data_IF_935672109388
#
_entry.id   IF_935672109388
#
_cell.length_a   1.000
_cell.length_b   1.000
_cell.length_c   1.000
_cell.angle_alpha   90.00
_cell.angle_beta   90.00
_cell.angle_gamma   90.00
#
_symmetry.space_group_name_H-M   'P 1'
#
loop_
_entity.id
_entity.type
_entity.pdbx_description
1 polymer ?
#
# COMPACT_ATOMS: atom_id res chain seq x y z
N UNK A 1 1.46 28.21 -31.02
CA UNK A 1 0.65 29.30 -30.20
C UNK A 1 -0.38 28.01 -29.77
N UNK A 2 -0.79 27.76 -28.37
CA UNK A 2 -0.05 27.36 -27.21
C UNK A 2 0.85 26.99 -26.45
N UNK A 3 1.41 27.48 -25.38
CA UNK A 3 2.26 26.83 -24.41
C UNK A 3 0.81 26.74 -22.92
N UNK A 4 0.62 26.00 -22.58
CA UNK A 4 0.51 26.24 -20.74
C UNK A 4 1.65 25.62 -20.23
N UNK A 5 1.91 26.77 -18.84
CA UNK A 5 2.69 26.71 -18.36
C UNK A 5 1.84 26.13 -16.73
N UNK A 6 2.39 25.44 -16.03
CA UNK A 6 2.36 25.05 -14.69
C UNK A 6 2.55 26.14 -13.19
N UNK A 7 1.51 26.83 -12.82
CA UNK A 7 1.59 27.85 -11.48
C UNK A 7 0.43 27.69 -10.24
N UNK A 8 0.44 27.15 -9.68
CA UNK A 8 -0.03 27.28 -7.93
C UNK A 8 0.81 26.81 -7.07
N UNK A 9 1.14 27.61 -6.52
CA UNK A 9 2.33 27.69 -5.58
C UNK A 9 1.57 27.97 -3.92
N UNK A 10 1.56 27.64 -3.12
CA UNK A 10 2.04 27.81 -1.57
C UNK A 10 1.26 28.93 -1.18
N UNK A 11 0.11 28.96 -0.26
CA UNK A 11 0.26 30.26 0.48
C UNK A 11 0.26 29.50 2.21
N UNK A 12 0.50 30.94 3.04
CA UNK A 12 1.14 30.03 4.14
C UNK A 12 2.82 29.98 4.85
N UNK A 13 3.27 31.88 4.62
CA UNK A 13 3.79 31.75 5.35
C UNK A 13 3.65 33.07 6.25
N UNK A 14 3.77 33.20 7.50
CA UNK A 14 3.80 34.32 8.96
C UNK A 14 4.28 35.69 8.69
N UNK A 15 3.91 37.03 8.96
CA UNK A 15 4.33 37.68 9.28
C UNK A 15 5.32 37.75 10.79
N UNK A 16 6.66 37.86 10.60
CA UNK A 16 7.04 38.16 11.81
C UNK A 16 7.73 39.40 12.13
N UNK A 17 7.27 40.39 12.73
CA UNK A 17 7.84 41.40 12.98
C UNK A 17 6.83 42.08 14.40
N UNK A 18 7.09 41.79 15.71
CA UNK A 18 6.95 42.64 16.68
C UNK A 18 7.69 42.91 17.46
N UNK A 19 8.77 43.66 17.63
CA UNK A 19 9.62 43.96 18.47
C UNK A 19 9.44 44.39 19.97
N UNK A 20 10.13 43.56 21.31
CA UNK A 20 9.71 44.60 22.41
C UNK A 20 11.09 44.06 23.26
N UNK A 21 12.46 44.10 23.53
CA UNK A 21 12.90 45.43 24.01
C UNK A 21 12.23 45.36 25.38
N UNK A 22 13.18 45.12 26.23
CA UNK A 22 13.57 45.62 28.00
C UNK A 22 15.14 45.10 28.46
N UNK A 23 16.16 45.31 28.63
CA UNK A 23 17.55 44.78 29.59
C UNK A 23 17.54 44.49 30.97
N UNK A 24 17.95 43.76 31.68
CA UNK A 24 18.09 42.98 32.67
C UNK A 24 18.33 44.05 34.05
N UNK A 25 17.87 44.23 34.86
CA UNK A 25 18.24 44.70 36.72
C UNK A 25 19.02 44.09 36.87
N UNK A 26 20.06 44.00 37.39
CA UNK A 26 21.21 43.44 38.19
C UNK A 26 20.98 43.59 39.59
N UNK A 27 20.56 43.06 40.51
CA UNK A 27 20.70 43.01 42.23
C UNK A 27 21.80 41.75 42.82
N UNK A 28 22.72 42.28 43.82
CA UNK A 28 23.68 42.23 43.83
C UNK A 28 23.63 41.50 45.54
N UNK A 29 24.47 39.92 45.82
CA UNK A 29 25.07 40.21 46.74
C UNK A 29 23.55 39.81 48.44
N UNK A 30 23.84 38.86 49.35
CA UNK A 30 24.94 38.39 49.92
C UNK A 30 24.96 36.77 50.24
N UNK A 31 25.93 36.64 50.75
CA UNK A 31 27.01 35.47 51.67
C UNK A 31 26.39 35.29 52.91
N UNK A 32 25.83 34.05 53.02
CA UNK A 32 26.28 33.32 54.76
C UNK A 32 27.05 32.16 54.49
N UNK A 33 28.00 32.10 55.03
CA UNK A 33 28.80 30.65 55.46
C UNK A 33 28.00 30.03 56.57
N UNK A 34 27.75 28.51 56.55
CA UNK A 34 27.26 27.78 57.66
C UNK A 34 27.69 26.63 57.18
N UNK A 35 28.65 26.04 58.41
CA UNK A 35 29.81 25.33 58.83
C UNK A 35 29.33 23.94 58.79
N UNK A 36 29.61 22.23 58.76
CA UNK A 36 30.32 21.68 58.57
C UNK A 36 29.01 20.57 59.36
N UNK A 37 28.72 19.62 58.72
CA UNK A 37 28.68 18.27 59.30
C UNK A 37 28.63 17.47 58.11
N UNK A 38 29.73 16.30 58.09
CA UNK A 38 29.43 15.19 57.44
C UNK A 38 29.33 14.22 58.30
N UNK A 39 28.32 13.20 57.71
CA UNK A 39 27.63 11.71 57.95
C UNK A 39 27.59 11.36 56.83
N UNK A 40 28.18 10.46 56.68
CA UNK A 40 28.60 9.87 55.42
C UNK A 40 27.79 8.56 56.04
N UNK A 41 26.48 8.60 55.41
CA UNK A 41 25.68 6.74 54.89
C UNK A 41 24.93 7.08 53.17
N UNK A 42 25.06 6.25 52.68
CA UNK A 42 24.72 5.86 51.85
C UNK A 42 23.31 5.25 51.56
N UNK A 43 22.44 6.46 51.59
CA UNK A 43 21.01 6.31 51.07
C UNK A 43 20.81 6.57 49.62
N UNK A 44 20.36 5.45 49.28
CA UNK A 44 19.99 5.02 47.69
C UNK A 44 19.15 5.98 47.25
N UNK A 45 19.43 6.94 46.80
CA UNK A 45 18.55 8.31 46.17
C UNK A 45 18.12 7.08 45.03
N UNK A 46 16.94 6.52 45.02
CA UNK A 46 16.09 6.23 44.18
C UNK A 46 15.55 7.94 43.72
N UNK A 47 15.86 7.37 42.32
CA UNK A 47 15.75 8.82 41.20
C UNK A 47 13.93 8.91 41.62
N UNK A 48 13.56 10.40 41.85
CA UNK A 48 12.84 10.60 41.47
C UNK A 48 11.80 10.45 40.61
N UNK A 49 10.21 9.73 41.18
CA UNK A 49 8.92 9.40 40.47
C UNK A 49 9.08 10.63 40.02
N UNK A 50 9.06 10.69 38.28
CA UNK A 50 8.52 11.93 37.30
C UNK A 50 6.71 11.44 37.90
N UNK A 51 6.00 12.88 38.22
CA UNK A 51 5.37 13.01 38.53
C UNK A 51 4.24 13.18 36.88
N UNK A 52 3.84 11.95 36.66
CA UNK A 52 3.10 12.21 34.96
C UNK A 52 2.01 13.09 35.15
N UNK A 53 2.29 14.67 34.40
CA UNK A 53 0.93 15.17 34.77
C UNK A 53 0.13 14.58 33.73
N UNK A 54 -1.72 14.75 34.68
CA UNK A 54 -2.74 14.40 34.13
C UNK A 54 -3.96 15.53 33.19
N UNK A 55 -4.66 14.71 32.20
CA UNK A 55 -5.43 15.73 31.77
C UNK A 55 -6.24 15.81 32.48
N UNK A 56 -7.26 16.47 32.14
CA UNK A 56 -8.96 16.83 33.21
C UNK A 56 -9.58 15.57 32.99
N UNK A 57 -9.36 14.80 32.58
CA UNK A 57 -9.80 13.59 32.51
C UNK A 57 -9.23 12.24 32.75
N UNK A 58 -7.93 12.13 33.65
CA UNK A 58 -7.29 11.55 34.08
C UNK A 58 -6.23 10.48 32.80
N UNK A 59 -6.16 11.37 31.32
CA UNK A 59 -5.13 10.59 31.00
C UNK A 59 -3.99 11.10 30.53
N UNK A 60 -2.09 10.90 31.16
CA UNK A 60 -1.35 11.66 30.73
C UNK A 60 -1.14 12.13 29.47
N UNK A 61 -0.43 13.27 29.94
CA UNK A 61 -0.60 14.30 28.84
C UNK A 61 0.37 14.34 27.87
N UNK A 62 1.77 13.62 28.54
CA UNK A 62 3.23 13.38 28.06
C UNK A 62 3.58 11.80 28.70
N UNK A 63 3.55 11.34 27.56
CA UNK A 63 4.34 9.60 27.25
C UNK A 63 2.87 9.19 27.00
N UNK A 64 2.87 8.87 25.20
CA UNK A 64 2.41 7.24 24.85
C UNK A 64 2.89 6.54 25.33
N UNK A 65 2.00 5.29 26.23
CA UNK A 65 1.97 4.58 26.55
C UNK A 65 3.23 3.85 25.82
N UNK A 66 4.72 3.53 26.22
CA UNK A 66 5.45 2.39 25.97
C UNK A 66 5.19 1.26 25.35
N UNK A 67 5.21 0.98 24.39
CA UNK A 67 4.83 -0.53 23.63
C UNK A 67 5.50 -1.48 24.39
N UNK A 68 5.11 -2.46 24.56
CA UNK A 68 5.92 -3.47 26.29
C UNK A 68 6.72 -4.23 24.93
N UNK A 69 6.23 -4.00 23.48
CA UNK A 69 6.77 -4.94 22.33
C UNK A 69 7.99 -4.01 22.21
N UNK A 70 9.34 -4.71 21.79
CA UNK A 70 10.48 -3.96 20.68
C UNK A 70 9.79 -3.14 19.74
N UNK A 71 10.39 -2.15 19.31
CA UNK A 71 9.89 -1.11 17.69
C UNK A 71 10.64 -2.18 16.55
N UNK A 72 11.19 -2.74 16.49
CA UNK A 72 11.68 -3.95 15.38
C UNK A 72 11.59 -5.30 15.64
N UNK A 73 11.83 -5.49 14.37
CA UNK A 73 12.11 -7.45 14.46
C UNK A 73 12.76 -7.62 13.89
N UNK A 74 13.28 -8.93 13.64
CA UNK A 74 14.42 -9.62 12.63
C UNK A 74 14.46 -9.65 11.26
N UNK A 75 14.82 -10.32 10.43
CA UNK A 75 14.96 -10.51 9.25
C UNK A 75 16.26 -11.25 8.73
N UNK A 76 16.05 -12.62 8.03
CA UNK A 76 17.45 -12.41 7.01
C UNK A 76 16.89 -11.48 6.12
N UNK A 77 18.61 -11.39 5.90
CA UNK A 77 18.97 -10.78 4.54
C UNK A 77 19.84 -12.05 4.08
N UNK A 78 19.37 -12.46 2.33
CA UNK A 78 19.62 -13.14 1.49
C UNK A 78 20.47 -13.02 0.39
N UNK A 79 20.67 -13.88 -0.20
CA UNK A 79 22.02 -13.61 -1.82
C UNK A 79 20.75 -14.43 -2.52
N UNK A 80 20.32 -13.67 -3.41
CA UNK A 80 19.26 -13.88 -4.64
C UNK A 80 19.45 -14.95 -4.98
N UNK A 81 20.79 -15.87 -5.78
CA UNK A 81 21.85 -16.77 -6.23
C UNK A 81 21.02 -18.06 -5.38
N UNK A 82 21.01 -18.06 -4.56
CA UNK A 82 21.21 -19.25 -3.68
C UNK A 82 20.74 -19.55 -2.30
N UNK A 83 19.88 -18.41 -2.10
CA UNK A 83 18.98 -18.24 -0.61
C UNK A 83 19.83 -18.39 0.35
N UNK A 84 21.03 -18.20 0.52
CA UNK A 84 21.80 -18.32 1.23
C UNK A 84 22.07 -16.83 2.60
N UNK A 85 22.13 -17.31 3.67
CA UNK A 85 21.74 -15.83 5.03
C UNK A 85 23.07 -15.48 4.55
N UNK A 86 23.13 -13.72 4.45
CA UNK A 86 24.18 -12.66 4.75
C UNK A 86 24.23 -12.20 6.04
N UNK A 87 23.01 -11.35 6.27
CA UNK A 87 23.03 -10.56 7.31
C UNK A 87 21.70 -10.65 7.92
N UNK A 88 21.57 -10.25 9.15
CA UNK A 88 20.13 -10.19 10.15
C UNK A 88 20.28 -8.65 9.93
N UNK A 89 19.01 -8.34 9.29
CA UNK A 89 18.10 -6.69 9.27
C UNK A 89 16.93 -6.57 10.26
N UNK A 90 17.09 -5.54 10.94
CA UNK A 90 16.16 -4.92 11.85
C UNK A 90 14.81 -4.13 10.72
N UNK A 91 13.62 -4.80 11.12
CA UNK A 91 11.99 -3.91 10.11
C UNK A 91 11.45 -3.28 11.61
N UNK A 92 10.73 -2.19 10.91
CA UNK A 92 9.68 -1.81 11.99
C UNK A 92 8.35 -2.69 12.30
N UNK A 93 8.27 -2.99 13.38
CA UNK A 93 7.67 -3.91 14.02
C UNK A 93 6.06 -3.08 13.26
N UNK A 94 5.79 -1.59 13.28
CA UNK A 94 4.27 -0.98 12.65
C UNK A 94 3.93 -1.79 11.51
N UNK A 95 5.00 -2.23 10.54
CA UNK A 95 4.87 -2.11 9.14
C UNK A 95 4.78 -3.80 8.96
N UNK A 96 5.64 -4.69 9.48
CA UNK A 96 6.44 -6.09 9.08
C UNK A 96 5.76 -6.18 10.24
N UNK A 97 4.76 -6.26 11.44
CA UNK A 97 4.51 -7.31 12.54
C UNK A 97 3.38 -6.05 12.97
N UNK A 98 2.69 -6.06 12.22
CA UNK A 98 1.37 -5.33 12.81
C UNK A 98 -0.17 -6.48 12.95
N UNK A 99 -1.09 -6.53 14.08
CA UNK A 99 -2.22 -7.41 13.91
C UNK A 99 -2.74 -7.71 12.74
N UNK A 100 -3.05 -9.26 12.18
CA UNK A 100 -3.33 -9.44 10.64
C UNK A 100 -5.11 -9.02 11.04
N UNK A 101 -5.48 -7.78 10.06
CA UNK A 101 -6.46 -7.68 9.98
C UNK A 101 -7.61 -8.42 8.71
N UNK A 102 -8.34 -9.24 8.66
CA UNK A 102 -8.47 -10.16 7.25
C UNK A 102 -9.88 -9.01 7.04
N UNK A 103 -10.42 -8.31 7.68
CA UNK A 103 -11.96 -7.41 7.40
C UNK A 103 -11.29 -6.32 6.68
N UNK A 104 -10.15 -5.88 6.80
CA UNK A 104 -9.38 -4.56 6.04
C UNK A 104 -9.27 -4.95 4.81
N UNK A 105 -8.05 -6.36 4.75
CA UNK A 105 -7.65 -6.63 3.57
C UNK A 105 -8.57 -6.88 2.85
N UNK A 106 -10.03 -7.94 3.28
CA UNK A 106 -11.15 -8.06 2.23
C UNK A 106 -11.57 -6.75 1.49
N UNK A 107 -12.17 -5.72 2.56
CA UNK A 107 -12.06 -4.44 1.97
C UNK A 107 -11.34 -3.76 1.02
N UNK A 108 -9.98 -4.14 0.94
CA UNK A 108 -9.10 -3.15 0.22
C UNK A 108 -9.05 -3.79 -1.26
N UNK A 109 -9.10 -5.17 -1.33
CA UNK A 109 -8.87 -6.33 -2.36
C UNK A 109 -10.53 -5.59 -3.03
N UNK A 110 -11.41 -5.76 -2.34
CA UNK A 110 -13.05 -5.31 -2.78
C UNK A 110 -12.81 -4.17 -3.79
N UNK A 111 -12.04 -3.11 -3.29
CA UNK A 111 -12.19 -1.67 -3.42
C UNK A 111 -10.82 -2.34 -4.97
N UNK A 112 -9.75 -2.75 -5.06
CA UNK A 112 -9.11 -2.63 -6.03
C UNK A 112 -9.18 -3.78 -7.32
N UNK A 113 -10.36 -4.42 -7.05
CA UNK A 113 -10.92 -5.44 -7.99
C UNK A 113 -12.14 -4.25 -8.92
N UNK A 114 -12.97 -3.89 -7.89
CA UNK A 114 -13.97 -3.07 -8.38
C UNK A 114 -13.43 -2.06 -9.53
N UNK A 115 -12.37 -1.05 -8.93
CA UNK A 115 -11.74 -0.25 -9.59
C UNK A 115 -11.24 -1.25 -10.92
N UNK A 116 -10.53 -2.28 -11.23
CA UNK A 116 -9.88 -3.05 -12.33
C UNK A 116 -11.30 -3.39 -13.33
N UNK A 117 -12.48 -3.17 -12.88
CA UNK A 117 -13.57 -3.66 -13.76
C UNK A 117 -14.03 -2.30 -14.59
N UNK A 118 -13.82 -2.72 -15.81
CA UNK A 118 -14.29 -1.50 -17.01
C UNK A 118 -15.75 -1.29 -17.11
N UNK A 119 -16.97 -2.21 -17.07
CA UNK A 119 -18.18 -1.90 -17.03
C UNK A 119 -18.84 -1.77 -18.47
N UNK A 120 -18.14 -2.11 -19.77
CA UNK A 120 -18.62 -1.77 -21.03
C UNK A 120 -19.55 -2.09 -21.81
N UNK A 121 -20.53 -3.47 -20.73
CA UNK A 121 -21.11 -3.71 -21.42
C UNK A 121 -22.89 -3.25 -21.45
N UNK A 122 -23.34 -2.96 -22.77
CA UNK A 122 -24.75 -2.26 -22.93
C UNK A 122 -25.83 -3.17 -24.05
N UNK A 123 -26.89 -2.57 -23.64
CA UNK A 123 -28.07 -3.26 -24.30
C UNK A 123 -29.01 -1.91 -24.15
N UNK A 124 -29.39 -2.41 -25.84
CA UNK A 124 -30.40 -1.27 -26.59
C UNK A 124 -31.70 -1.56 -25.95
N UNK A 125 -32.25 -0.43 -25.26
CA UNK A 125 -33.91 0.41 -24.22
C UNK A 125 -34.12 0.19 -25.76
N UNK A 126 -35.87 0.97 -25.79
CA UNK A 126 -36.49 0.99 -26.81
C UNK A 126 -36.80 2.13 -27.65
N UNK A 127 -35.97 3.44 -27.14
CA UNK A 127 -35.40 4.38 -27.76
C UNK A 127 -34.44 4.33 -28.71
N UNK A 128 -33.45 3.28 -28.29
CA UNK A 128 -32.36 3.14 -29.28
C UNK A 128 -32.17 1.49 -30.02
N UNK A 129 -33.09 0.97 -30.03
CA UNK A 129 -33.37 -0.07 -31.42
C UNK A 129 -33.97 0.82 -32.32
N UNK A 130 -33.35 0.18 -33.39
CA UNK A 130 -33.78 0.63 -34.60
C UNK A 130 -35.36 0.30 -35.12
N UNK A 131 -35.42 0.95 -35.61
CA UNK A 131 -36.92 0.32 -35.68
C UNK A 131 -38.52 1.75 -35.63
N UNK A 132 -39.83 1.70 -36.43
CA UNK A 132 -40.71 3.24 -36.69
C UNK A 132 -41.01 3.16 -35.17
N UNK A 133 -41.35 4.69 -35.10
CA UNK A 133 -41.54 5.27 -34.32
C UNK A 133 -43.30 5.20 -33.97
N UNK A 134 -43.75 5.21 -35.00
CA UNK A 134 -45.12 4.85 -35.52
C UNK A 134 -45.80 4.02 -34.67
N UNK A 135 -46.97 4.39 -34.13
CA UNK A 135 -47.86 3.14 -33.50
C UNK A 135 -48.10 1.98 -34.57
N UNK A 136 -48.13 1.01 -34.40
CA UNK A 136 -47.85 -0.31 -34.88
C UNK A 136 -49.14 -0.74 -35.13
N UNK A 137 -50.46 -0.77 -34.89
CA UNK A 137 -51.75 -0.89 -34.91
C UNK A 137 -53.00 -0.01 -34.40
N UNK A 138 -54.00 0.58 -34.93
CA UNK A 138 -54.97 1.20 -34.43
C UNK A 138 -55.53 0.86 -33.28
N UNK A 139 -55.91 1.99 -32.50
CA UNK A 139 -56.23 1.01 -30.89
C UNK A 139 -57.37 0.23 -30.56
N UNK A 140 -58.49 0.42 -31.33
CA UNK A 140 -59.69 -0.77 -31.57
C UNK A 140 -59.61 -1.04 -32.62
N UNK A 141 -60.68 -1.82 -32.91
CA UNK A 141 -61.15 -2.79 -34.07
C UNK A 141 -60.29 -3.74 -34.68
N UNK A 142 -58.78 -4.08 -34.59
CA UNK A 142 -57.98 -5.20 -34.75
C UNK A 142 -58.31 -6.84 -34.31
N UNK A 143 -58.98 -7.12 -33.31
CA UNK A 143 -59.08 -8.02 -32.63
C UNK A 143 -57.95 -8.82 -31.99
N UNK A 144 -57.11 -8.19 -31.71
CA UNK A 144 -55.63 -8.58 -30.67
C UNK A 144 -55.46 -7.52 -30.21
N UNK A 145 -54.05 -8.03 -29.75
CA UNK A 145 -53.67 -7.21 -28.39
C UNK A 145 -53.04 -5.84 -28.73
N UNK A 146 -53.33 -4.84 -27.85
CA UNK A 146 -53.16 -3.63 -28.41
C UNK A 146 -51.55 -3.45 -28.57
N UNK A 147 -50.75 -3.00 -29.43
CA UNK A 147 -49.62 -2.90 -29.51
C UNK A 147 -48.95 -0.94 -29.78
N UNK A 148 -48.17 -0.86 -28.83
CA UNK A 148 -47.93 1.10 -29.10
C UNK A 148 -46.40 0.57 -29.89
N UNK A 149 -45.14 0.53 -29.78
CA UNK A 149 -44.42 0.23 -30.53
C UNK A 149 -44.09 -1.25 -30.94
N UNK A 150 -43.48 -1.03 -32.37
CA UNK A 150 -42.34 -3.03 -32.61
C UNK A 150 -41.43 -3.14 -32.17
N UNK A 151 -40.62 -1.77 -31.45
CA UNK A 151 -39.64 -2.48 -30.82
C UNK A 151 -39.36 -2.78 -29.20
N UNK A 152 -41.23 -2.93 -28.95
CA UNK A 152 -41.41 -3.47 -27.30
C UNK A 152 -40.29 -4.27 -26.84
N UNK A 153 -40.30 -4.35 -25.57
CA UNK A 153 -39.37 -5.27 -25.18
C UNK A 153 -40.22 -7.08 -25.21
N UNK A 154 -41.36 -6.92 -25.13
CA UNK A 154 -42.27 -7.91 -25.23
C UNK A 154 -42.46 -8.88 -26.73
N UNK A 155 -41.54 -7.98 -27.86
CA UNK A 155 -41.70 -8.18 -29.17
C UNK A 155 -40.50 -9.09 -29.73
N UNK A 156 -40.56 -10.13 -30.69
CA UNK A 156 -39.38 -10.38 -31.00
C UNK A 156 -38.79 -9.47 -31.36
N UNK A 157 -36.51 -9.58 -31.42
CA UNK A 157 -36.56 -8.52 -31.41
C UNK A 157 -36.56 -6.90 -31.16
N UNK A 158 -37.46 -7.26 -29.87
CA UNK A 158 -37.37 -5.60 -29.24
C UNK A 158 -36.34 -5.34 -28.19
N UNK A 159 -36.46 -4.12 -27.93
CA UNK A 159 -35.73 -3.75 -26.40
C UNK A 159 -35.81 -4.26 -25.49
N UNK A 160 -34.59 -4.52 -24.26
CA UNK A 160 -34.09 -5.12 -23.41
C UNK A 160 -34.50 -4.07 -22.29
N UNK A 161 -36.02 -4.01 -21.42
CA UNK A 161 -36.25 -3.26 -20.14
C UNK A 161 -34.90 -2.92 -19.36
N UNK A 162 -34.72 -3.98 -18.64
CA UNK A 162 -33.67 -4.32 -17.71
C UNK A 162 -32.25 -4.75 -17.91
N UNK A 163 -31.86 -4.46 -19.02
CA UNK A 163 -30.61 -4.67 -19.14
C UNK A 163 -29.00 -4.01 -18.83
N UNK A 164 -28.24 -4.31 -18.72
CA UNK A 164 -26.99 -3.63 -18.37
C UNK A 164 -26.37 -2.38 -18.98
N UNK A 165 -26.10 -1.41 -18.62
CA UNK A 165 -25.65 -0.09 -18.93
C UNK A 165 -24.00 -0.05 -18.88
N UNK A 166 -23.56 0.76 -19.61
CA UNK A 166 -22.05 0.95 -19.20
C UNK A 166 -21.71 2.04 -18.22
N UNK A 167 -21.21 1.37 -17.11
CA UNK A 167 -21.19 2.41 -15.66
C UNK A 167 -19.75 2.00 -15.24
N UNK A 168 -19.12 2.85 -14.06
CA UNK A 168 -18.06 2.77 -13.16
C UNK A 168 -18.59 1.87 -12.21
N UNK A 169 -17.63 1.02 -11.85
CA UNK A 169 -17.78 0.04 -10.41
C UNK A 169 -17.18 0.70 -9.64
N UNK A 170 -15.97 1.49 -9.95
CA UNK A 170 -15.55 2.21 -8.67
C UNK A 170 -15.83 2.14 -7.35
N UNK A 171 -15.53 2.00 -6.04
CA UNK A 171 -15.97 2.42 -5.48
C UNK A 171 -14.97 3.03 -4.14
N UNK A 172 -15.10 3.99 -3.22
CA UNK A 172 -14.01 4.89 -3.13
C UNK A 172 -13.72 3.93 -1.21
N UNK A 173 -12.57 4.72 -1.12
CA UNK A 173 -12.05 3.88 0.00
C UNK A 173 -10.98 4.72 1.08
N UNK A 174 -10.63 4.80 1.96
CA UNK A 174 -10.03 6.14 2.94
C UNK A 174 -8.55 5.26 2.71
N UNK A 175 -7.50 6.40 2.67
CA UNK A 175 -6.34 6.12 2.48
C UNK A 175 -5.68 5.13 4.09
N UNK A 176 -6.07 6.12 4.32
CA UNK A 176 -4.99 4.97 5.98
C UNK A 176 -5.83 3.55 6.54
N UNK A 177 -7.10 3.49 5.80
CA UNK A 177 -7.96 2.34 5.46
C UNK A 177 -7.08 1.37 4.59
N UNK A 178 -7.18 1.82 3.54
CA UNK A 178 -5.74 1.11 2.14
C UNK A 178 -4.46 0.50 2.89
N UNK A 179 -3.66 1.56 3.30
CA UNK A 179 -2.19 1.27 4.12
C UNK A 179 -2.55 -0.07 5.18
N UNK A 180 -3.15 -0.26 6.13
CA UNK A 180 -3.24 -0.40 7.00
C UNK A 180 -3.73 -2.36 6.72
N UNK A 181 -4.74 -2.06 5.23
CA UNK A 181 -4.61 -3.50 4.91
C UNK A 181 -3.09 -3.96 4.44
N UNK A 182 -2.62 -3.01 3.51
CA UNK A 182 -1.32 -3.16 2.77
C UNK A 182 -0.44 -4.17 4.04
N UNK A 183 -0.36 -3.32 5.22
CA UNK A 183 0.08 -3.69 6.40
C UNK A 183 0.20 -5.16 6.97
N UNK A 184 -1.46 -5.37 7.08
CA UNK A 184 -1.43 -6.66 7.64
C UNK A 184 -1.09 -7.61 6.42
N UNK A 185 -1.54 -7.46 4.98
CA UNK A 185 -1.16 -8.53 4.33
C UNK A 185 0.69 -8.73 4.59
N UNK A 186 1.18 -8.04 4.49
CA UNK A 186 3.02 -7.88 4.55
C UNK A 186 3.02 -8.15 6.23
N UNK A 187 2.66 -8.38 6.99
CA UNK A 187 2.55 -9.27 8.52
C UNK A 187 2.29 -10.22 8.33
N UNK A 188 1.37 -10.56 7.49
CA UNK A 188 0.67 -12.08 7.39
C UNK A 188 2.01 -12.58 6.99
N UNK A 189 2.50 -12.01 5.61
CA UNK A 189 4.00 -12.82 4.72
C UNK A 189 4.64 -13.13 5.93
N UNK A 190 5.08 -12.06 6.25
CA UNK A 190 6.39 -12.01 7.70
C UNK A 190 6.17 -13.12 8.33
N UNK A 191 5.28 -13.54 9.32
CA UNK A 191 4.43 -14.33 10.14
C UNK A 191 4.50 -15.71 9.40
N UNK A 192 4.34 -15.60 8.01
CA UNK A 192 4.02 -17.20 7.11
C UNK A 192 5.65 -17.37 6.55
N UNK A 193 6.98 -17.06 7.03
CA UNK A 193 7.78 -16.62 6.48
C UNK A 193 8.13 -16.94 4.90
N UNK A 194 6.80 -16.53 4.56
CA UNK A 194 6.88 -16.09 3.38
C UNK A 194 7.53 -14.55 2.55
N UNK A 195 7.62 -13.76 3.72
CA UNK A 195 8.89 -12.61 2.64
C UNK A 195 10.13 -12.39 2.57
N UNK A 196 10.67 -12.80 1.79
CA UNK A 196 12.02 -13.15 1.69
C UNK A 196 13.05 -11.01 1.27
N UNK A 197 13.69 -10.92 1.59
CA UNK A 197 14.80 -10.10 1.21
C UNK A 197 16.20 -10.27 1.35
N UNK A 198 16.45 -9.73 -0.03
CA UNK A 198 17.78 -9.19 -0.52
C UNK A 198 18.63 -8.24 -0.39
N UNK A 199 19.90 -8.55 -0.31
CA UNK A 199 21.06 -7.78 -0.46
C UNK A 199 20.48 -6.34 -1.68
N UNK A 200 20.57 -7.38 -2.72
CA UNK A 200 20.26 -7.21 -4.37
C UNK A 200 19.75 -7.64 -5.13
N UNK A 201 18.79 -7.49 -5.88
CA UNK A 201 17.80 -8.14 -6.87
C UNK A 201 18.31 -7.84 -8.17
N UNK A 202 19.63 -7.59 -8.50
CA UNK A 202 20.47 -7.35 -9.30
C UNK A 202 20.83 -9.32 -10.34
N UNK A 203 20.49 -9.36 -11.47
CA UNK A 203 20.71 -10.61 -11.96
C UNK A 203 22.12 -10.10 -13.09
N UNK A 204 22.75 -11.22 -13.40
CA UNK A 204 24.12 -10.95 -14.36
C UNK A 204 23.36 -11.25 -15.93
N UNK A 205 22.46 -11.59 -16.06
CA UNK A 205 21.73 -12.24 -17.32
C UNK A 205 20.44 -11.86 -17.42
N UNK A 206 19.91 -11.28 -18.30
CA UNK A 206 18.78 -11.28 -19.33
C UNK A 206 17.85 -12.25 -19.00
N UNK A 207 18.69 -13.69 -19.57
CA UNK A 207 18.12 -14.43 -19.98
C UNK A 207 16.86 -15.08 -19.06
N UNK A 208 15.93 -15.69 -19.31
CA UNK A 208 14.74 -16.41 -18.83
C UNK A 208 15.32 -17.66 -18.24
N UNK A 209 16.25 -18.29 -18.99
CA UNK A 209 16.40 -19.58 -18.71
C UNK A 209 17.33 -19.09 -17.21
N UNK A 210 17.94 -18.33 -16.80
CA UNK A 210 19.01 -17.76 -15.60
C UNK A 210 17.99 -17.55 -14.67
N UNK A 211 17.19 -16.67 -15.23
CA UNK A 211 16.33 -16.42 -13.66
C UNK A 211 15.54 -17.83 -13.58
N UNK A 212 14.70 -19.00 -14.09
CA UNK A 212 14.29 -19.87 -14.02
C UNK A 212 15.37 -20.75 -13.38
N UNK A 213 16.62 -20.99 -13.11
CA UNK A 213 17.52 -21.64 -12.57
C UNK A 213 17.91 -20.77 -11.16
N UNK A 214 17.62 -19.67 -10.62
CA UNK A 214 17.49 -19.40 -9.40
C UNK A 214 16.14 -19.65 -8.72
N UNK A 215 14.78 -19.16 -9.84
CA UNK A 215 14.16 -19.77 -8.96
C UNK A 215 13.84 -21.11 -8.37
N UNK A 216 14.18 -22.37 -9.46
CA UNK A 216 14.24 -23.55 -8.95
C UNK A 216 15.42 -24.14 -8.14
N UNK A 217 16.63 -23.42 -7.85
CA UNK A 217 17.42 -23.07 -6.44
C UNK A 217 16.93 -22.93 -5.26
N UNK A 218 15.95 -21.79 -5.24
CA UNK A 218 15.88 -21.41 -4.12
C UNK A 218 14.04 -22.17 -3.56
N UNK A 219 13.92 -22.88 -4.40
CA UNK A 219 12.68 -23.82 -4.39
C UNK A 219 11.21 -23.39 -4.18
N UNK A 220 11.24 -22.16 -5.26
CA UNK A 220 10.17 -21.43 -5.62
C UNK A 220 9.39 -21.75 -6.12
N UNK A 221 9.73 -22.68 -7.52
CA UNK A 221 9.31 -23.35 -8.74
C UNK A 221 9.93 -24.76 -8.31
N UNK A 222 8.12 -25.96 -8.36
CA UNK A 222 8.66 -26.93 -8.21
C UNK A 222 9.26 -27.02 -9.68
N UNK A 223 10.11 -28.11 -9.64
CA UNK A 223 11.40 -28.99 -10.83
C UNK A 223 10.58 -29.66 -11.27
N UNK A 224 9.50 -30.70 -10.85
CA UNK A 224 8.83 -31.38 -11.97
C UNK A 224 7.43 -30.81 -12.19
N UNK A 225 7.08 -29.18 -11.82
CA UNK A 225 5.45 -28.74 -12.45
C UNK A 225 5.80 -28.15 -13.77
N UNK A 226 5.11 -28.29 -14.92
CA UNK A 226 5.44 -27.54 -16.04
C UNK A 226 5.00 -25.90 -15.66
N UNK A 227 5.82 -25.09 -16.14
CA UNK A 227 5.58 -23.17 -15.86
C UNK A 227 5.04 -22.65 -14.86
N UNK A 228 4.08 -23.01 -15.08
CA UNK A 228 2.59 -22.42 -14.49
C UNK A 228 2.58 -22.67 -13.07
N UNK A 229 3.66 -22.82 -12.37
CA UNK A 229 3.52 -22.67 -10.49
C UNK A 229 4.61 -22.17 -9.75
N UNK A 230 5.19 -20.90 -10.82
CA UNK A 230 5.93 -20.12 -9.69
C UNK A 230 4.61 -18.63 -9.64
N UNK A 231 4.91 -18.47 -7.93
CA UNK A 231 4.21 -17.55 -7.50
C UNK A 231 5.09 -16.64 -6.58
N UNK A 232 5.28 -16.01 -7.13
CA UNK A 232 6.80 -15.05 -6.54
C UNK A 232 6.33 -13.24 -7.55
N UNK A 233 6.36 -12.63 -6.33
CA UNK A 233 6.60 -11.11 -6.49
C UNK A 233 7.79 -10.58 -5.83
N UNK A 234 7.86 -9.86 -6.97
CA UNK A 234 9.68 -8.67 -6.60
C UNK A 234 9.04 -6.85 -6.51
N UNK A 235 9.37 -7.05 -5.56
CA UNK A 235 9.53 -5.47 -5.61
C UNK A 235 10.14 -4.44 -5.66
N UNK A 236 10.77 -3.66 -6.64
CA UNK A 236 11.29 -3.08 -7.27
C UNK A 236 11.40 -1.63 -7.68
N UNK A 237 12.28 -0.66 -7.19
CA UNK A 237 12.55 0.68 -8.05
C UNK A 237 12.37 0.16 -9.91
N UNK A 238 11.18 0.64 -10.61
CA UNK A 238 10.89 0.93 -11.39
C UNK A 238 11.11 1.82 -12.43
N UNK A 239 11.35 3.04 -11.49
CA UNK A 239 12.16 4.46 -12.25
C UNK A 239 13.36 4.19 -12.74
N UNK A 240 14.57 3.42 -12.42
CA UNK A 240 15.55 3.20 -12.75
C UNK A 240 15.70 2.22 -14.00
N UNK A 241 14.80 0.96 -13.38
CA UNK A 241 14.65 0.18 -14.58
C UNK A 241 14.20 0.15 -15.19
N UNK A 242 13.83 1.45 -16.02
CA UNK A 242 13.72 2.07 -17.63
C UNK A 242 14.95 1.98 -18.24
N UNK A 243 15.86 2.22 -17.66
CA UNK A 243 17.12 2.68 -18.18
C UNK A 243 18.14 1.32 -18.49
N UNK A 244 18.61 0.88 -19.43
CA UNK A 244 19.37 -0.20 -19.54
C UNK A 244 20.64 -0.51 -18.77
N UNK A 245 21.49 0.50 -18.02
CA UNK A 245 22.18 0.50 -17.07
C UNK A 245 21.74 -0.07 -15.84
N UNK A 246 20.34 0.29 -15.71
CA UNK A 246 20.03 -0.03 -14.18
C UNK A 246 20.02 -1.34 -13.76
N UNK A 247 19.87 -1.83 -12.42
CA UNK A 247 20.35 -3.28 -11.41
C UNK A 247 19.60 -3.87 -11.78
N UNK A 248 18.17 -3.32 -12.29
CA UNK A 248 16.72 -4.22 -12.08
C UNK A 248 16.56 -4.58 -13.54
N UNK A 249 17.39 -3.95 -14.38
CA UNK A 249 16.92 -4.12 -16.05
C UNK A 249 16.36 -5.04 -16.36
N UNK A 250 17.18 -6.48 -16.14
CA UNK A 250 17.84 -7.73 -16.66
C UNK A 250 16.32 -8.48 -15.68
N UNK A 251 16.04 -7.95 -14.67
CA UNK A 251 14.54 -8.69 -13.94
C UNK A 251 13.54 -8.27 -14.22
N UNK A 252 13.38 -7.28 -15.10
CA UNK A 252 11.98 -6.58 -15.44
C UNK A 252 11.74 -7.24 -17.00
N UNK A 253 13.05 -7.67 -17.25
CA UNK A 253 12.32 -8.25 -18.91
C UNK A 253 12.40 -9.21 -18.57
N UNK A 254 13.55 -10.38 -17.68
CA UNK A 254 13.49 -11.40 -17.68
C UNK A 254 12.14 -12.49 -17.05
N UNK A 255 11.33 -11.67 -16.43
CA UNK A 255 10.22 -12.59 -15.64
C UNK A 255 9.28 -12.49 -16.85
N UNK A 256 9.04 -11.46 -17.23
CA UNK A 256 7.68 -11.07 -18.30
C UNK A 256 7.60 -12.57 -19.28
N UNK A 257 8.39 -13.44 -19.34
CA UNK A 257 8.48 -14.69 -20.02
C UNK A 257 7.86 -16.33 -19.02
N UNK A 258 8.10 -16.04 -17.89
CA UNK A 258 8.01 -16.95 -16.60
C UNK A 258 6.49 -16.48 -16.44
N UNK A 259 5.31 -17.58 -16.15
CA UNK A 259 4.31 -17.24 -15.44
C UNK A 259 4.26 -17.30 -14.50
N UNK A 260 3.42 -16.58 -13.62
CA UNK A 260 3.08 -16.71 -11.99
C UNK A 260 4.44 -16.07 -11.05
N UNK A 261 5.46 -15.07 -12.08
CA UNK A 261 6.21 -14.49 -11.61
C UNK A 261 6.13 -13.01 -11.86
N UNK A 262 6.06 -12.55 -11.13
CA UNK A 262 5.45 -10.88 -11.36
C UNK A 262 6.81 -9.67 -10.60
N UNK A 263 6.99 -8.88 -11.11
CA UNK A 263 7.73 -7.90 -10.69
C UNK A 263 6.88 -6.44 -11.04
N UNK A 264 6.62 -5.59 -9.71
CA UNK A 264 5.73 -4.42 -9.79
C UNK A 264 6.64 -3.15 -9.15
N UNK A 265 6.44 -2.13 -9.92
CA UNK A 265 7.13 -0.87 -8.90
C UNK A 265 6.40 -0.86 -7.57
N UNK A 266 7.69 -0.21 -7.18
CA UNK A 266 7.60 0.09 -5.25
C UNK A 266 6.10 1.06 -5.40
N UNK A 267 5.51 2.44 -6.41
CA UNK A 267 4.71 2.72 -6.13
C UNK A 267 3.52 2.43 -6.30
N UNK A 268 3.19 1.26 -7.20
CA UNK A 268 2.03 0.77 -7.61
C UNK A 268 1.87 -0.35 -6.49
N UNK A 269 2.53 -0.72 -5.88
CA UNK A 269 1.80 -1.57 -4.68
C UNK A 269 0.28 -2.09 -4.08
N UNK A 270 -0.10 -3.40 -5.43
CA UNK A 270 -0.87 -3.30 -4.54
C UNK A 270 -1.23 -4.49 -3.42
N UNK A 271 -2.42 -4.53 -2.70
CA UNK A 271 -2.53 -5.55 -1.78
C UNK A 271 -3.15 -7.16 -2.58
N UNK A 272 -3.96 -6.83 -3.33
CA UNK A 272 -4.59 -7.83 -4.23
C UNK A 272 -2.96 -8.72 -4.84
N UNK A 273 -1.55 -8.09 -5.53
CA UNK A 273 -0.78 -8.30 -5.82
C UNK A 273 -0.20 -9.15 -5.02
N UNK A 274 0.06 -8.28 -3.98
CA UNK A 274 0.74 -9.18 -2.67
C UNK A 274 0.15 -10.52 -2.38
N UNK A 275 -1.16 -10.87 -2.21
CA UNK A 275 -1.82 -11.81 -1.93
C UNK A 275 -1.71 -13.18 -3.25
N UNK A 276 -2.06 -12.45 -3.92
CA UNK A 276 -2.04 -13.66 -5.54
C UNK A 276 -0.72 -14.12 -5.34
N UNK A 277 0.48 -14.07 -4.93
CA UNK A 277 1.25 -14.65 -4.97
C UNK A 277 1.79 -14.94 -3.42
N UNK A 278 2.85 -15.83 -3.27
CA UNK A 278 2.97 -17.24 -1.99
C UNK A 278 4.06 -16.07 -1.65
N UNK A 279 5.55 -16.16 -2.65
CA UNK A 279 6.61 -15.48 -1.97
C UNK A 279 6.31 -13.96 -2.43
N UNK A 280 6.86 -12.68 -1.62
CA UNK A 280 6.61 -11.42 -1.34
C UNK A 280 8.50 -10.98 -1.44
N UNK A 281 9.08 -11.07 -2.38
CA UNK A 281 10.82 -10.36 -2.48
C UNK A 281 10.82 -8.83 -2.48
N UNK A 282 11.97 -8.67 -1.43
CA UNK A 282 11.97 -7.11 -1.16
C UNK A 282 13.49 -7.50 -1.29
N UNK A 283 13.97 -6.40 -1.97
CA UNK A 283 15.20 -5.08 -1.93
C UNK A 283 15.29 -4.54 -0.50
N UNK A 284 16.48 -4.21 0.28
CA UNK A 284 16.60 -3.17 1.21
C UNK A 284 16.13 -2.18 1.06
N UNK A 285 16.08 -1.35 -0.06
CA UNK A 285 15.58 0.15 -0.53
C UNK A 285 14.15 -0.39 -0.62
N UNK A 286 13.80 -1.32 -1.04
CA UNK A 286 12.20 -1.61 -0.89
C UNK A 286 11.69 -1.71 0.25
N UNK A 287 12.39 -2.28 1.21
CA UNK A 287 12.00 -2.38 2.81
C UNK A 287 12.17 -0.74 3.17
N UNK A 288 13.07 -0.01 3.25
CA UNK A 288 13.03 1.49 3.29
C UNK A 288 11.79 2.25 2.65
N UNK A 289 11.25 2.00 1.70
CA UNK A 289 10.40 2.79 1.29
C UNK A 289 9.48 2.38 1.60
N UNK A 290 8.99 1.09 1.36
CA UNK A 290 7.41 0.86 1.80
C UNK A 290 7.33 1.46 3.41
N UNK A 291 8.61 1.01 4.36
CA UNK A 291 8.09 1.95 5.75
C UNK A 291 8.14 3.34 5.63
N UNK A 292 8.64 3.96 4.76
CA UNK A 292 8.24 5.13 4.63
C UNK A 292 6.61 5.45 4.36
N UNK A 293 6.64 4.68 3.13
CA UNK A 293 5.34 4.97 2.65
C UNK A 293 4.18 4.50 3.89
N UNK A 294 4.13 3.78 4.69
CA UNK A 294 3.40 3.00 5.20
C UNK A 294 3.28 3.62 6.49
N UNK A 295 4.61 4.43 6.90
CA UNK A 295 4.25 4.83 8.48
C UNK A 295 3.90 6.30 8.51
N UNK A 296 4.28 7.01 7.55
CA UNK A 296 3.74 8.52 7.05
C UNK A 296 2.03 8.78 7.65
N UNK A 297 1.68 9.52 8.36
CA UNK A 297 0.41 9.81 8.73
C UNK A 297 -0.01 10.53 7.90
#
# INVERSE_FOLDING_TARGET
MFRFLPAVRNAFARNSNFQKIVNPCVLRKQSTLAVEAKSETPAQTISSTSKFEYSKYGFPLEGKLQNPFGSRIQAWMKKMENNAPVKIVELDRRVFASPVRIDLIHRVVGYERNAMRQGTHFTRTISEVRGSSKKAAPQKGRGKARVGSIRAPHIRKGAVAHGPKPRSHATKIQRNVWRAGLRSVISAKYQQSQLLIFDSLKLESIKTKYLNSILTNNGWIDKKKSLNCANVLFLVDMTDAKNIDSEYYSLAIAHKNIPGVSVLDMNETLVYEVLRHKYLVLDMNSVEFLTKKLTAL
#
